data_IF_641934221242
#
_entry.id   IF_641934221242
#
_cell.length_a   1.000
_cell.length_b   1.000
_cell.length_c   1.000
_cell.angle_alpha   90.00
_cell.angle_beta   90.00
_cell.angle_gamma   90.00
#
_symmetry.space_group_name_H-M   'P 1'
#
loop_
_entity.id
_entity.type
_entity.pdbx_description
1 polymer ?
#
# COMPACT_ATOMS: atom_id res chain seq x y z
N UNK A 1 1.94 11.63 -0.37
CA UNK A 1 0.51 12.08 0.21
C UNK A 1 -0.20 11.23 -0.56
N UNK A 2 -1.18 10.31 0.11
CA UNK A 2 -1.98 9.66 -0.29
C UNK A 2 -3.14 10.34 -1.04
N UNK A 3 -2.87 9.91 -2.61
CA UNK A 3 -3.80 10.69 -3.58
C UNK A 3 -5.18 9.52 -4.27
N UNK A 4 -6.09 9.72 -4.81
CA UNK A 4 -7.07 9.01 -4.97
C UNK A 4 -6.49 8.20 -6.81
N UNK A 5 -5.63 8.98 -7.13
CA UNK A 5 -4.98 7.90 -8.30
C UNK A 5 -3.95 7.61 -7.56
N UNK A 6 -3.62 5.73 -7.61
CA UNK A 6 -2.95 5.25 -7.26
C UNK A 6 -1.38 5.20 -8.46
N UNK A 7 -2.00 5.74 -9.63
CA UNK A 7 -0.89 5.64 -10.68
C UNK A 7 0.59 6.60 -11.10
N UNK A 8 -0.02 7.61 -10.05
CA UNK A 8 0.91 8.88 -9.25
C UNK A 8 2.01 8.72 -8.51
N UNK A 9 1.86 7.36 -7.89
CA UNK A 9 2.71 6.95 -6.43
C UNK A 9 3.38 6.44 -7.45
N UNK A 10 2.59 5.04 -7.92
CA UNK A 10 3.74 3.94 -8.50
C UNK A 10 4.51 5.07 -9.73
N UNK A 11 4.08 5.77 -10.25
CA UNK A 11 5.02 6.63 -11.11
C UNK A 11 6.13 7.22 -10.59
N UNK A 12 6.01 7.74 -9.26
CA UNK A 12 7.16 8.36 -8.95
C UNK A 12 8.04 7.37 -8.18
N UNK A 13 7.72 6.26 -7.64
CA UNK A 13 8.54 4.75 -6.86
C UNK A 13 9.21 4.51 -8.45
N UNK A 14 8.54 4.36 -9.35
CA UNK A 14 9.34 4.31 -10.38
C UNK A 14 10.88 4.44 -11.07
N UNK A 15 10.40 5.78 -10.78
CA UNK A 15 11.48 6.59 -11.29
C UNK A 15 12.95 6.25 -10.15
N UNK A 16 12.59 5.64 -8.75
CA UNK A 16 13.75 5.07 -7.76
C UNK A 16 13.96 3.68 -8.09
N UNK A 17 13.51 3.17 -8.84
CA UNK A 17 13.90 1.53 -9.44
C UNK A 17 13.89 1.40 -10.34
N UNK A 18 14.45 2.24 -11.11
CA UNK A 18 14.85 2.21 -12.48
C UNK A 18 16.26 1.55 -12.98
N UNK A 19 16.51 0.89 -13.62
CA UNK A 19 17.45 0.39 -14.16
C UNK A 19 18.68 0.44 -13.90
N UNK A 20 19.51 -0.25 -13.61
CA UNK A 20 20.69 0.53 -12.66
C UNK A 20 21.44 1.26 -11.46
N UNK A 21 19.75 0.80 -10.91
CA UNK A 21 19.96 1.17 -9.36
C UNK A 21 20.81 -0.10 -8.50
N UNK A 22 21.65 0.02 -7.84
CA UNK A 22 22.23 -1.32 -7.42
C UNK A 22 22.06 -1.32 -5.67
N UNK A 23 21.34 -0.01 -5.24
CA UNK A 23 21.00 0.01 -3.29
C UNK A 23 19.47 -0.31 -2.97
N UNK A 24 19.39 -0.59 -1.86
CA UNK A 24 17.84 -0.97 -1.56
C UNK A 24 17.65 0.08 -1.73
N UNK A 25 16.05 0.51 -1.77
CA UNK A 25 15.05 1.53 -1.78
C UNK A 25 14.07 1.23 -1.14
N UNK A 26 13.97 2.39 -0.24
CA UNK A 26 12.67 1.99 0.87
C UNK A 26 11.65 3.11 0.74
N UNK A 27 10.39 2.86 0.29
CA UNK A 27 9.02 3.49 0.37
C UNK A 27 8.55 3.86 1.54
N UNK A 28 8.33 4.88 2.29
CA UNK A 28 7.74 5.39 3.56
C UNK A 28 6.35 6.17 2.82
N UNK A 29 5.07 5.51 3.24
CA UNK A 29 4.12 6.81 3.63
C UNK A 29 4.00 6.96 4.40
N UNK A 30 3.85 8.73 5.03
CA UNK A 30 3.52 8.60 6.12
C UNK A 30 1.78 9.16 5.66
N UNK A 31 1.18 8.96 6.81
CA UNK A 31 -0.46 9.02 7.05
C UNK A 31 -1.05 9.81 8.23
N UNK A 32 -1.53 11.04 8.01
CA UNK A 32 -1.95 11.23 9.36
C UNK A 32 -3.28 10.76 10.01
N UNK A 33 -2.83 9.94 11.15
CA UNK A 33 -4.47 9.91 12.43
C UNK A 33 -5.19 10.31 12.21
N UNK A 34 -6.31 10.28 12.06
CA UNK A 34 -7.79 10.90 12.04
C UNK A 34 -8.13 11.66 10.70
N UNK A 35 -7.22 11.49 9.58
CA UNK A 35 -7.45 12.18 8.56
C UNK A 35 -8.30 11.47 7.40
N UNK A 36 -8.35 11.93 6.68
CA UNK A 36 -9.33 11.59 5.44
C UNK A 36 -8.71 10.66 4.56
N UNK A 37 -6.87 10.85 4.67
CA UNK A 37 -5.98 9.77 4.37
C UNK A 37 -5.98 8.59 4.56
N UNK A 38 -5.81 8.15 5.83
CA UNK A 38 -6.25 7.00 6.12
C UNK A 38 -7.26 6.16 5.15
N UNK A 39 -8.83 6.45 5.00
CA UNK A 39 -9.68 6.00 4.25
C UNK A 39 -9.12 5.98 2.61
N UNK A 40 -8.77 6.95 2.29
CA UNK A 40 -7.84 7.04 0.45
C UNK A 40 -6.87 5.98 0.75
N UNK A 41 -5.87 5.83 1.50
CA UNK A 41 -5.05 4.66 1.60
C UNK A 41 -5.29 3.04 2.18
N UNK A 42 -6.56 2.76 2.91
CA UNK A 42 -6.99 1.71 3.09
C UNK A 42 -7.75 1.38 1.64
N UNK A 43 -8.34 2.02 1.04
CA UNK A 43 -9.50 1.74 -0.40
C UNK A 43 -7.84 1.84 -1.74
N UNK A 44 -7.05 1.82 -1.55
CA UNK A 44 -5.99 1.52 -2.46
C UNK A 44 -5.43 0.72 -2.37
N UNK A 45 -5.04 0.17 -0.90
CA UNK A 45 -4.82 -1.14 -0.61
C UNK A 45 -5.80 -2.40 -0.76
N UNK A 46 -6.78 -2.03 -0.60
CA UNK A 46 -8.15 -3.25 -0.73
C UNK A 46 -8.04 -3.51 -3.09
N UNK A 47 -8.06 -2.14 -3.20
CA UNK A 47 -8.00 -2.71 -4.87
C UNK A 47 -7.10 -3.31 -5.33
N UNK A 48 -5.74 -2.79 -4.42
CA UNK A 48 -4.22 -3.73 -5.10
C UNK A 48 -4.57 -5.09 -4.70
N UNK A 49 -4.82 -5.38 -3.69
CA UNK A 49 -5.18 -6.66 -3.48
C UNK A 49 -5.98 -7.28 -3.95
N UNK A 50 -7.67 -6.74 -4.28
CA UNK A 50 -8.06 -7.83 -5.24
C UNK A 50 -7.77 -7.91 -6.81
N UNK A 51 -6.71 -6.83 -7.40
CA UNK A 51 -6.21 -7.18 -8.17
C UNK A 51 -5.01 -8.29 -8.35
N UNK A 52 -4.27 -8.10 -7.27
CA UNK A 52 -3.54 -9.20 -7.06
C UNK A 52 -3.82 -10.94 -7.10
N UNK A 53 -5.39 -10.67 -6.59
CA UNK A 53 -6.46 -11.89 -6.45
C UNK A 53 -6.57 -12.30 -7.54
N UNK A 54 -7.06 -11.34 -8.30
CA UNK A 54 -7.48 -11.61 -9.61
C UNK A 54 -6.16 -12.78 -10.80
N UNK A 55 -5.06 -11.96 -10.47
CA UNK A 55 -4.11 -12.57 -11.29
C UNK A 55 -3.15 -13.76 -10.59
N UNK A 56 -3.50 -14.23 -9.58
CA UNK A 56 -2.96 -15.24 -8.84
C UNK A 56 -3.94 -16.27 -9.28
N UNK A 57 -3.65 -17.47 -9.81
CA UNK A 57 -4.49 -18.82 -10.19
C UNK A 57 -4.41 -19.65 -8.54
N UNK A 58 -6.05 -19.21 -8.12
CA UNK A 58 -6.35 -19.79 -7.04
C UNK A 58 -5.69 -20.45 -5.66
N UNK A 59 -4.92 -19.93 -5.38
CA UNK A 59 -3.95 -20.44 -4.18
C UNK A 59 -2.77 -19.76 -3.50
N UNK A 60 -3.45 -18.59 -2.27
CA UNK A 60 -2.29 -18.38 -1.79
C UNK A 60 -3.20 -17.50 -0.64
N UNK A 61 -4.41 -17.29 -0.71
CA UNK A 61 -5.05 -16.92 0.61
C UNK A 61 -4.62 -17.30 1.50
N UNK A 62 -4.29 -16.66 2.88
CA UNK A 62 -4.30 -16.29 4.05
C UNK A 62 -3.04 -15.23 5.08
N UNK A 63 -2.14 -14.82 4.69
CA UNK A 63 -1.42 -14.09 5.24
C UNK A 63 -1.44 -12.65 5.35
N UNK A 64 -2.61 -12.02 5.57
CA UNK A 64 -2.35 -10.49 4.84
C UNK A 64 -3.57 -9.73 5.97
N UNK A 65 -4.17 -10.52 6.54
CA UNK A 65 -5.48 -9.90 7.68
C UNK A 65 -4.79 -9.51 8.84
N UNK A 66 -3.42 -9.84 9.67
CA UNK A 66 -2.73 -9.62 10.47
C UNK A 66 -2.24 -8.25 10.24
N UNK A 67 -1.54 -7.95 9.02
CA UNK A 67 -1.21 -6.74 8.70
C UNK A 67 -2.71 -5.62 8.46
N UNK A 68 -3.80 -5.95 7.79
CA UNK A 68 -4.42 -4.69 7.96
C UNK A 68 -4.82 -4.62 9.73
N UNK A 69 -5.32 -5.77 10.01
CA UNK A 69 -5.77 -5.30 11.64
C UNK A 69 -4.25 -4.65 12.15
N UNK A 70 -3.32 -5.11 12.04
CA UNK A 70 -2.53 -3.98 13.15
C UNK A 70 -2.33 -2.92 12.48
N UNK A 71 -2.32 -2.46 10.85
CA UNK A 71 -2.72 -0.87 10.39
C UNK A 71 -3.38 -0.71 11.43
N UNK A 72 -5.08 -1.13 11.05
CA UNK A 72 -6.18 -0.21 12.02
C UNK A 72 -5.75 -0.28 13.69
N UNK A 73 -5.01 -1.07 14.10
CA UNK A 73 -4.83 -1.42 15.42
C UNK A 73 -3.88 -0.32 15.94
N UNK A 74 -2.72 -0.01 15.06
CA UNK A 74 -2.17 1.07 15.44
C UNK A 74 -2.36 2.45 15.03
N UNK A 75 -3.39 2.50 13.88
CA UNK A 75 -4.34 4.02 14.06
C UNK A 75 -5.18 4.16 15.40
N UNK A 76 -5.64 3.49 15.51
CA UNK A 76 -6.73 3.65 16.67
C UNK A 76 -6.02 3.48 18.11
N UNK A 77 -4.53 2.81 18.05
CA UNK A 77 -3.86 3.22 19.71
C UNK A 77 -2.94 4.15 19.94
N UNK A 78 -2.90 5.50 18.32
CA UNK A 78 -2.02 6.55 18.69
C UNK A 78 -2.72 7.90 18.92
#
# INVERSE_FOLDING_TARGET
EPGWNPSTDEQAVDRLYRLGQKKEVHVFHYITVGSIEVNIYQALIRRKKQQLQMLSIGHLGTVDHELEKLIVETIEKS
#
